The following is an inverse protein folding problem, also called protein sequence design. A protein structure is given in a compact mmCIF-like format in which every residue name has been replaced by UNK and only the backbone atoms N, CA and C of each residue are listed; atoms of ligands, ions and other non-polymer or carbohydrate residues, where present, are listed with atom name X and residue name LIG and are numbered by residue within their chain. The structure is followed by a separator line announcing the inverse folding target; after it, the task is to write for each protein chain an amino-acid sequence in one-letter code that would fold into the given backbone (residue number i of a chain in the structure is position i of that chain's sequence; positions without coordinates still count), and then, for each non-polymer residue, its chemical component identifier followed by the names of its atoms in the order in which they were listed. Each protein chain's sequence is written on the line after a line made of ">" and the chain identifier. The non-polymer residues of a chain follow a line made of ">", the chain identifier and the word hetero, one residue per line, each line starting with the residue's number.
data_IF_814987325773
#
_entry.id   IF_814987325773
#
_cell.length_a   1.000
_cell.length_b   1.000
_cell.length_c   1.000
_cell.angle_alpha   90.00
_cell.angle_beta   90.00
_cell.angle_gamma   90.00
#
_symmetry.space_group_name_H-M   'P 1'
#
loop_
_entity.id
_entity.type
_entity.pdbx_description
1 polymer ?
#
# COMPACT_ATOMS: atom_id res chain seq x y z
N UNK A 1 -24.74 -11.16 24.04
CA UNK A 1 -23.27 -11.36 24.38
C UNK A 1 -22.45 -10.71 23.16
N UNK A 2 -23.46 -10.50 22.42
CA UNK A 2 -22.45 -9.74 21.44
C UNK A 2 -22.64 -8.25 21.18
N UNK A 3 -23.94 -7.76 21.75
CA UNK A 3 -23.58 -6.41 21.62
C UNK A 3 -22.75 -5.64 22.46
N UNK A 4 -23.46 -5.94 23.81
CA UNK A 4 -22.35 -5.79 25.15
C UNK A 4 -20.63 -5.44 24.63
N UNK A 5 -20.49 -6.15 23.89
CA UNK A 5 -18.93 -6.64 23.39
C UNK A 5 -18.57 -5.33 22.77
N UNK A 6 -19.26 -5.25 21.59
CA UNK A 6 -19.73 -4.36 20.79
C UNK A 6 -19.60 -3.01 21.03
N UNK A 7 -20.29 -2.40 21.71
CA UNK A 7 -20.81 -1.38 22.70
C UNK A 7 -19.45 -1.06 23.54
N UNK A 8 -18.80 -1.91 24.16
CA UNK A 8 -17.82 -1.74 24.91
C UNK A 8 -16.44 -1.19 24.00
N UNK A 9 -16.35 -2.36 22.84
CA UNK A 9 -15.14 -1.71 21.93
C UNK A 9 -15.39 -0.05 21.53
N UNK A 10 -16.14 -0.09 21.37
CA UNK A 10 -16.46 1.39 20.42
C UNK A 10 -16.24 2.53 21.81
N UNK A 11 -16.89 2.54 22.89
CA UNK A 11 -16.38 3.48 23.67
C UNK A 11 -15.04 3.26 23.90
N UNK A 12 -14.14 2.63 23.90
CA UNK A 12 -12.97 2.58 24.55
C UNK A 12 -12.13 2.89 23.34
N UNK A 13 -13.17 2.99 22.06
CA UNK A 13 -12.11 3.81 21.00
C UNK A 13 -12.54 4.96 20.17
N UNK A 14 -13.67 5.70 21.19
CA UNK A 14 -14.41 6.87 21.01
C UNK A 14 -13.24 7.72 20.42
N UNK A 15 -12.18 7.95 21.45
CA UNK A 15 -11.12 9.04 21.05
C UNK A 15 -10.50 9.10 19.27
N UNK A 16 -10.27 7.92 19.10
CA UNK A 16 -9.84 7.62 17.46
C UNK A 16 -10.88 7.86 16.54
N UNK A 17 -11.84 7.05 16.94
CA UNK A 17 -13.20 7.49 15.86
C UNK A 17 -13.40 9.12 15.60
N UNK A 18 -13.47 9.29 17.12
CA UNK A 18 -13.37 10.94 16.63
C UNK A 18 -12.55 11.67 16.08
N UNK A 19 -11.95 11.53 15.91
CA UNK A 19 -10.22 12.35 15.24
C UNK A 19 -10.13 12.82 13.99
N UNK A 20 -11.61 12.54 12.92
CA UNK A 20 -11.64 12.92 12.07
C UNK A 20 -12.04 14.86 12.59
N UNK A 21 -12.57 14.56 13.31
CA UNK A 21 -13.23 16.10 14.16
C UNK A 21 -12.20 16.76 13.90
N UNK A 22 -10.91 16.84 14.12
CA UNK A 22 -9.88 17.35 14.41
C UNK A 22 -9.30 17.63 12.87
N UNK A 23 -9.06 16.57 12.18
CA UNK A 23 -8.60 16.68 10.94
C UNK A 23 -9.57 16.29 9.75
N UNK A 24 -10.41 16.63 9.02
CA UNK A 24 -11.95 16.53 8.29
C UNK A 24 -10.70 16.17 7.11
N UNK A 25 -9.66 16.48 6.67
CA UNK A 25 -8.89 15.96 4.89
C UNK A 25 -8.62 14.35 5.44
N UNK A 26 -8.67 14.40 6.51
CA UNK A 26 -8.33 12.67 6.51
C UNK A 26 -9.67 11.89 6.31
N UNK A 27 -9.79 11.33 5.47
CA UNK A 27 -11.28 10.12 4.86
C UNK A 27 -11.94 8.97 6.30
N UNK A 28 -13.20 9.73 6.41
CA UNK A 28 -13.58 8.92 7.79
C UNK A 28 -14.13 7.36 7.23
N UNK A 29 -13.93 6.80 6.04
CA UNK A 29 -13.08 4.99 5.75
C UNK A 29 -11.81 4.66 5.20
N UNK A 30 -11.87 3.46 5.62
CA UNK A 30 -10.61 3.15 5.60
C UNK A 30 -10.71 2.11 3.62
N UNK A 31 -11.36 2.75 3.08
CA UNK A 31 -11.10 2.15 1.90
C UNK A 31 -9.50 2.13 1.17
N UNK A 32 -9.29 3.32 0.79
CA UNK A 32 -7.99 3.45 0.59
C UNK A 32 -6.27 1.97 1.61
N UNK A 33 -6.87 2.11 2.79
CA UNK A 33 -6.27 1.60 3.18
C UNK A 33 -6.46 -0.43 3.08
N UNK A 34 -7.32 -0.49 3.12
CA UNK A 34 -7.87 -2.18 2.37
C UNK A 34 -7.66 -2.09 0.99
N UNK A 35 -7.51 -0.91 0.59
CA UNK A 35 -6.88 -0.99 -0.94
C UNK A 35 -5.87 -1.59 -1.42
N UNK A 36 -4.99 -0.96 -0.05
CA UNK A 36 -3.35 -1.29 -0.23
C UNK A 36 -2.85 -2.45 0.05
N UNK A 37 -3.52 -3.34 1.51
CA UNK A 37 -3.48 -4.54 1.24
C UNK A 37 -4.32 -5.52 0.82
N UNK A 38 -5.22 -4.95 -0.50
CA UNK A 38 -5.97 -6.24 -0.98
C UNK A 38 -5.18 -7.39 -1.84
N UNK A 39 -4.40 -6.62 -2.49
CA UNK A 39 -3.37 -7.54 -3.60
C UNK A 39 -2.31 -8.27 -2.63
N UNK A 40 -2.15 -8.27 -1.44
CA UNK A 40 -1.16 -8.94 -0.53
C UNK A 40 -1.99 -10.15 0.04
N UNK A 41 -3.49 -9.73 0.34
CA UNK A 41 -4.53 -10.59 1.07
C UNK A 41 -5.02 -11.73 -0.36
N UNK A 42 -4.95 -11.18 -1.32
CA UNK A 42 -5.50 -11.61 -2.56
C UNK A 42 -4.57 -13.16 -2.93
N UNK A 43 -3.12 -12.65 -3.02
CA UNK A 43 -2.07 -13.32 -3.07
C UNK A 43 -1.60 -14.70 -2.71
N UNK A 44 -2.17 -14.06 -1.29
CA UNK A 44 -1.68 -14.81 -0.01
C UNK A 44 -3.13 -15.97 -0.11
N UNK A 45 -4.29 -15.53 -0.52
CA UNK A 45 -5.54 -16.83 -0.56
C UNK A 45 -4.88 -17.64 -1.53
N UNK A 46 -4.52 -17.25 -3.14
CA UNK A 46 -3.97 -17.94 -4.08
C UNK A 46 -3.28 -18.85 -3.74
N UNK A 47 -1.91 -18.31 -3.46
CA UNK A 47 -1.01 -19.26 -2.78
C UNK A 47 -0.55 -19.67 -1.67
N UNK A 48 -1.75 -20.09 -0.92
CA UNK A 48 -1.43 -20.39 0.30
C UNK A 48 -0.47 -20.27 0.92
N UNK A 49 -0.26 -18.71 1.04
CA UNK A 49 1.25 -17.69 1.86
C UNK A 49 2.24 -18.26 1.29
N UNK A 50 3.95 -18.10 1.80
CA UNK A 50 4.81 -18.50 1.62
C UNK A 50 5.49 -19.50 2.13
N UNK A 51 6.47 -19.84 1.19
CA UNK A 51 7.13 -21.48 1.83
C UNK A 51 8.70 -21.03 2.34
N UNK A 52 8.85 -20.16 2.06
CA UNK A 52 10.37 -19.62 2.57
C UNK A 52 10.75 -17.58 2.93
N UNK A 53 11.06 -17.86 3.63
CA UNK A 53 11.89 -16.25 3.87
C UNK A 53 11.99 -15.82 2.99
N UNK A 54 13.22 -16.23 2.16
CA UNK A 54 13.07 -15.90 0.77
C UNK A 54 12.33 -15.39 -0.26
N UNK A 55 10.90 -16.49 -0.24
CA UNK A 55 9.86 -16.36 -1.17
C UNK A 55 9.25 -14.99 -0.66
N UNK A 56 9.24 -14.93 0.74
CA UNK A 56 7.94 -13.80 1.16
C UNK A 56 9.41 -12.09 1.24
N UNK A 57 10.27 -12.37 1.37
CA UNK A 57 11.02 -10.84 1.07
C UNK A 57 10.90 -10.69 -0.68
N UNK A 58 11.09 -11.47 -1.62
CA UNK A 58 10.68 -11.23 -2.99
C UNK A 58 9.00 -10.92 -3.05
N UNK A 59 8.14 -11.58 -2.39
CA UNK A 59 7.04 -10.97 -2.77
C UNK A 59 6.65 -9.42 -2.15
N UNK A 60 7.35 -9.51 -0.65
CA UNK A 60 7.39 -7.96 -0.24
C UNK A 60 7.87 -6.91 -1.19
N UNK A 61 9.04 -7.05 -1.69
CA UNK A 61 9.75 -6.44 -2.69
C UNK A 61 8.88 -5.53 -3.52
N UNK A 62 8.75 -6.87 -4.50
CA UNK A 62 8.22 -6.87 -5.50
C UNK A 62 6.51 -5.86 -5.95
N UNK A 63 5.71 -6.46 -4.39
CA UNK A 63 4.64 -6.23 -4.33
C UNK A 63 4.70 -4.49 -3.77
N UNK A 64 5.46 -4.11 -2.94
CA UNK A 64 5.78 -2.60 -2.47
C UNK A 64 6.68 -1.81 -3.98
N UNK A 65 6.95 -2.41 -4.94
CA UNK A 65 7.71 -1.78 -6.22
C UNK A 65 6.08 -1.60 -6.95
N UNK A 66 5.49 -2.31 -7.41
CA UNK A 66 4.08 -2.06 -7.67
C UNK A 66 3.27 -1.21 -7.24
N UNK A 67 2.54 -1.35 -6.13
CA UNK A 67 2.39 -0.80 -5.20
C UNK A 67 2.76 1.03 -5.57
N UNK A 68 4.14 1.26 -5.22
CA UNK A 68 4.77 2.47 -5.12
C UNK A 68 4.83 3.00 -6.52
N UNK A 69 4.97 2.39 -7.84
CA UNK A 69 4.78 2.69 -9.39
C UNK A 69 3.14 3.33 -9.55
N UNK A 70 2.26 2.66 -8.97
CA UNK A 70 0.97 2.56 -9.04
C UNK A 70 0.56 4.04 -8.34
N UNK A 71 1.27 3.98 -7.18
CA UNK A 71 0.76 5.71 -6.61
C UNK A 71 1.43 6.60 -7.35
N UNK A 72 2.59 6.43 -7.96
CA UNK A 72 3.18 7.51 -8.95
C UNK A 72 2.86 7.51 -10.24
N UNK A 73 2.26 6.91 -10.72
CA UNK A 73 1.24 6.86 -12.28
C UNK A 73 2.24 6.26 -12.99
N UNK A 74 2.84 4.98 -12.35
CA UNK A 74 4.00 4.86 -13.70
C UNK A 74 3.49 3.35 -13.70
N UNK A 75 3.63 3.16 -14.84
CA UNK A 75 3.09 1.32 -15.60
C UNK A 75 4.34 0.75 -14.84
N UNK A 76 4.23 -0.33 -13.84
CA UNK A 76 5.29 -1.15 -13.54
C UNK A 76 6.08 -1.82 -14.57
N UNK A 77 5.95 -1.96 -15.33
CA UNK A 77 6.50 -3.09 -16.71
C UNK A 77 7.55 -1.70 -17.12
N UNK A 78 6.95 -0.84 -17.44
CA UNK A 78 7.97 0.68 -18.07
C UNK A 78 8.96 0.97 -17.35
N UNK A 79 8.69 0.52 -15.76
CA UNK A 79 9.31 0.71 -14.58
C UNK A 79 10.67 -0.23 -14.57
N UNK A 80 10.23 -1.58 -14.61
CA UNK A 80 10.91 -3.00 -14.86
C UNK A 80 11.80 -2.67 -16.29
N UNK A 81 11.23 -2.53 -17.37
CA UNK A 81 11.69 -2.55 -18.55
C UNK A 81 13.33 -1.43 -18.22
N UNK A 82 12.56 -0.49 -18.05
CA UNK A 82 13.78 0.65 -17.70
C UNK A 82 15.14 -0.14 -16.50
N UNK A 83 14.46 -0.66 -15.45
CA UNK A 83 15.64 -1.56 -14.93
C UNK A 83 16.41 -2.49 -15.61
N UNK A 84 15.79 -3.58 -16.37
CA UNK A 84 16.40 -4.18 -16.78
C UNK A 84 16.77 -4.03 -18.14
N UNK A 85 16.80 -2.50 -18.54
CA UNK A 85 17.41 -2.27 -19.95
C UNK A 85 17.04 -2.81 -21.46
N UNK A 86 15.67 -3.48 -21.06
CA UNK A 86 14.75 -3.61 -22.41
C UNK A 86 14.89 -2.81 -23.40
N UNK A 87 15.54 -3.21 -24.21
CA UNK A 87 15.38 -2.56 -25.51
C UNK A 87 14.08 -2.09 -26.42
N UNK A 88 14.15 -0.27 -26.40
CA UNK A 88 12.84 0.18 -26.57
C UNK A 88 12.26 0.82 -25.27
N UNK A 89 12.60 0.10 -24.17
CA UNK A 89 11.75 0.26 -22.58
C UNK A 89 12.42 2.22 -22.70
N UNK A 90 11.32 3.26 -22.14
CA UNK A 90 11.07 3.91 -21.27
C UNK A 90 12.42 4.26 -20.62
N UNK A 91 13.02 5.44 -19.94
CA UNK A 91 14.03 5.65 -19.51
C UNK A 91 13.53 6.48 -18.32
N UNK A 92 13.24 5.68 -17.04
CA UNK A 92 12.60 5.99 -15.97
C UNK A 92 13.15 6.59 -14.80
N UNK A 93 13.69 7.33 -14.00
CA UNK A 93 14.25 7.36 -12.58
C UNK A 93 13.95 6.81 -11.51
N UNK A 94 15.07 6.20 -10.89
CA UNK A 94 14.68 5.64 -9.63
C UNK A 94 13.53 5.79 -8.36
N UNK A 95 12.67 4.76 -8.44
CA UNK A 95 11.34 4.91 -7.29
C UNK A 95 11.61 6.21 -6.35
N UNK A 96 12.92 6.10 -5.45
CA UNK A 96 13.20 7.18 -4.45
C UNK A 96 13.28 8.74 -4.85
N UNK A 97 13.59 8.63 -6.12
CA UNK A 97 13.55 10.02 -6.72
C UNK A 97 12.53 10.64 -6.56
N UNK A 98 11.14 9.93 -7.56
CA UNK A 98 10.02 10.74 -7.27
C UNK A 98 9.38 10.24 -5.86
N UNK A 99 9.63 9.87 -4.92
CA UNK A 99 9.31 10.20 -3.67
C UNK A 99 9.81 11.07 -3.15
N UNK A 100 10.83 11.38 -3.20
CA UNK A 100 11.70 12.64 -2.44
C UNK A 100 10.83 13.87 -2.89
N UNK A 101 10.70 14.05 -4.51
CA UNK A 101 10.31 15.01 -4.82
C UNK A 101 8.99 15.41 -4.44
N UNK A 102 7.75 14.17 -4.63
CA UNK A 102 6.39 14.21 -3.66
C UNK A 102 6.69 14.53 -2.07
N UNK A 103 7.60 14.71 -1.44
CA UNK A 103 7.46 14.57 -0.16
C UNK A 103 7.99 16.52 -0.24
N UNK A 104 8.45 16.96 -0.98
CA UNK A 104 8.66 18.36 -0.57
C UNK A 104 7.78 19.09 -0.36
N UNK A 105 7.35 19.87 0.17
CA UNK A 105 5.75 21.00 0.57
C UNK A 105 6.02 21.91 -0.75
N UNK A 106 5.02 22.19 -1.83
CA UNK A 106 5.27 23.31 -2.21
C UNK A 106 4.94 24.05 -1.18
#
# INVERSE_FOLDING_TARGET
>A
MTLDRLLARLHANKAELLMVLERPEIPLHTNGSENDIRGHVTRRKISAGTRSETGRDCRDAFLSLAKTCDKLGIAIWDYLGSRFKVVGAAIIAPLDFYVRARLRPT
#
